data_IF_104216709844
#
_entry.id   IF_104216709844
#
_cell.length_a   1.000
_cell.length_b   1.000
_cell.length_c   1.000
_cell.angle_alpha   90.00
_cell.angle_beta   90.00
_cell.angle_gamma   90.00
#
_symmetry.space_group_name_H-M   'P 1'
#
loop_
_entity.id
_entity.type
_entity.pdbx_description
1 polymer ?
#
# COMPACT_ATOMS: atom_id res chain seq x y z
N UNK A 1 -5.57 -6.70 -3.62
CA UNK A 1 -6.25 -6.10 -2.94
C UNK A 1 -7.66 -6.01 -3.36
N UNK A 2 -8.04 -5.20 -4.62
CA UNK A 2 -9.76 -4.94 -5.43
C UNK A 2 -10.82 -6.24 -5.00
N UNK A 3 -10.10 -7.13 -5.24
CA UNK A 3 -11.02 -9.19 -4.60
C UNK A 3 -10.90 -9.17 -3.27
N UNK A 4 -10.13 -8.98 -2.58
CA UNK A 4 -10.53 -8.68 -0.90
C UNK A 4 -11.20 -7.68 -0.78
N UNK A 5 -11.28 -6.55 -1.20
CA UNK A 5 -12.29 -5.72 -1.04
C UNK A 5 -13.58 -5.47 -1.63
N UNK A 6 -13.56 -6.29 -2.34
CA UNK A 6 -15.23 -6.97 -3.34
C UNK A 6 -15.41 -7.80 -2.36
N UNK A 7 -15.45 -8.92 -1.24
CA UNK A 7 -15.83 -9.95 -0.86
C UNK A 7 -16.27 -9.50 0.67
N UNK A 8 -15.77 -8.35 1.06
CA UNK A 8 -16.17 -7.86 2.01
C UNK A 8 -17.43 -7.23 2.38
N UNK A 9 -18.08 -8.22 2.47
CA UNK A 9 -19.69 -7.39 2.40
C UNK A 9 -20.20 -8.14 4.30
N UNK A 10 -21.70 -7.42 4.83
CA UNK A 10 -22.70 -7.90 6.08
C UNK A 10 -22.32 -9.68 6.03
N UNK A 11 -21.94 -10.70 4.84
CA UNK A 11 -21.87 -11.56 5.02
C UNK A 11 -20.59 -12.31 5.22
N UNK A 12 -19.43 -11.69 5.46
CA UNK A 12 -18.19 -11.89 5.43
C UNK A 12 -17.65 -13.16 6.01
N UNK A 13 -16.66 -13.63 5.64
CA UNK A 13 -16.38 -15.13 6.19
C UNK A 13 -14.87 -15.30 6.58
N UNK A 14 -13.99 -16.43 7.54
CA UNK A 14 -12.68 -16.32 7.67
C UNK A 14 -11.91 -16.49 6.56
N UNK A 15 -12.73 -16.84 4.83
CA UNK A 15 -11.87 -16.07 3.80
C UNK A 15 -11.44 -14.94 3.56
N UNK A 16 -12.84 -13.83 3.94
CA UNK A 16 -12.44 -12.95 3.62
C UNK A 16 -11.02 -12.39 4.80
N UNK A 17 -10.97 -12.35 6.00
CA UNK A 17 -10.19 -12.52 6.61
C UNK A 17 -8.66 -13.13 6.31
N UNK A 18 -8.72 -13.83 5.98
CA UNK A 18 -7.53 -14.47 5.08
C UNK A 18 -6.93 -13.82 3.86
N UNK A 19 -8.02 -13.11 3.20
CA UNK A 19 -7.17 -12.35 1.82
C UNK A 19 -6.83 -11.01 2.22
N UNK A 20 -7.27 -10.12 3.53
CA UNK A 20 -6.66 -9.32 4.11
C UNK A 20 -5.43 -9.48 4.40
N UNK A 21 -5.25 -10.43 5.36
CA UNK A 21 -4.01 -11.22 6.20
C UNK A 21 -2.62 -11.48 4.83
N UNK A 22 -3.29 -12.01 3.84
CA UNK A 22 -2.31 -11.70 2.59
C UNK A 22 -1.67 -10.83 2.11
N UNK A 23 -3.43 -9.88 1.54
CA UNK A 23 -2.69 -8.08 1.82
C UNK A 23 -1.18 -7.75 2.51
N UNK A 24 -2.17 -7.89 3.68
CA UNK A 24 -1.17 -7.48 4.89
C UNK A 24 0.41 -7.73 4.83
N UNK A 25 0.70 -9.21 4.98
CA UNK A 25 2.06 -9.62 4.31
C UNK A 25 2.61 -9.00 3.47
N UNK A 26 1.70 -8.81 2.07
CA UNK A 26 2.62 -8.83 0.79
C UNK A 26 3.10 -7.33 1.08
N UNK A 27 2.20 -6.28 1.46
CA UNK A 27 2.59 -4.80 2.15
C UNK A 27 3.82 -5.13 2.93
N UNK A 28 3.91 -5.71 4.47
CA UNK A 28 4.77 -5.25 5.23
C UNK A 28 6.10 -6.20 4.40
N UNK A 29 6.11 -7.68 4.25
CA UNK A 29 6.79 -7.95 3.71
C UNK A 29 7.93 -8.01 2.37
N UNK A 30 6.94 -7.17 1.57
CA UNK A 30 8.01 -6.86 0.38
C UNK A 30 7.70 -5.18 -0.26
N UNK A 31 6.24 -4.87 0.15
CA UNK A 31 6.40 -3.61 -0.88
C UNK A 31 6.76 -1.94 -0.20
N UNK A 32 6.49 -2.15 1.51
CA UNK A 32 7.01 -1.28 2.58
C UNK A 32 8.57 -1.86 2.65
N UNK A 33 9.23 -2.03 2.97
CA UNK A 33 10.60 -2.55 2.76
C UNK A 33 11.54 -2.14 1.48
N UNK A 34 10.79 -2.16 0.20
CA UNK A 34 10.93 -1.36 -1.62
C UNK A 34 10.83 0.05 -1.42
N UNK A 35 10.20 0.55 -0.77
CA UNK A 35 9.76 1.90 -0.81
C UNK A 35 10.49 2.49 -0.17
N UNK A 36 10.77 2.08 1.41
CA UNK A 36 12.32 2.38 2.01
C UNK A 36 13.29 2.38 1.44
N UNK A 37 13.81 1.94 1.17
CA UNK A 37 14.97 1.69 0.59
C UNK A 37 14.94 2.73 -1.03
N UNK A 38 14.14 3.22 -1.52
CA UNK A 38 14.34 4.00 -2.43
C UNK A 38 14.12 5.07 -2.17
N UNK A 39 13.31 5.21 -0.46
CA UNK A 39 13.12 6.91 -0.05
C UNK A 39 14.56 7.14 0.49
N UNK A 40 15.43 5.73 1.06
CA UNK A 40 16.55 6.61 1.93
C UNK A 40 17.87 6.16 1.62
N UNK A 41 17.88 5.22 -0.14
CA UNK A 41 18.99 5.09 -0.71
C UNK A 41 19.08 5.21 -2.31
N UNK A 42 18.17 5.04 -2.98
CA UNK A 42 18.06 5.46 -4.27
C UNK A 42 17.46 7.25 -4.92
N UNK A 43 17.01 7.34 -3.85
CA UNK A 43 16.06 8.87 -4.39
C UNK A 43 17.20 10.09 -3.90
N UNK A 44 18.11 10.02 -2.61
CA UNK A 44 19.39 10.67 -2.02
C UNK A 44 20.15 10.47 -3.30
N UNK A 45 20.49 9.22 -3.92
CA UNK A 45 21.45 8.75 -4.96
C UNK A 45 21.22 9.76 -5.98
N UNK A 46 19.82 9.76 -6.46
CA UNK A 46 19.30 10.42 -7.54
C UNK A 46 19.20 11.87 -7.88
N UNK A 47 18.56 12.50 -6.61
CA UNK A 47 19.01 13.64 -6.12
C UNK A 47 20.65 14.88 -6.27
N UNK A 48 21.96 14.18 -5.82
CA UNK A 48 22.72 14.22 -6.05
C UNK A 48 23.43 14.14 -7.93
N UNK A 49 22.95 13.10 -8.32
CA UNK A 49 23.34 13.08 -9.91
C UNK A 49 22.38 14.06 -10.84
N UNK A 50 21.19 14.77 -10.29
CA UNK A 50 20.34 15.07 -11.44
C UNK A 50 19.92 16.80 -10.83
N UNK A 51 20.27 16.98 -9.46
CA UNK A 51 20.44 18.21 -9.15
C UNK A 51 19.57 19.33 -8.79
N UNK A 52 18.42 18.12 -8.67
CA UNK A 52 16.44 18.57 -8.26
C UNK A 52 16.18 17.74 -7.34
N UNK A 53 15.71 17.85 -6.41
CA UNK A 53 14.98 17.54 -5.52
C UNK A 53 13.32 16.93 -6.13
N UNK A 54 12.55 17.99 -6.63
CA UNK A 54 11.60 17.81 -7.09
C UNK A 54 11.01 16.46 -8.09
N UNK A 55 12.15 15.96 -8.68
CA UNK A 55 12.00 14.72 -9.43
C UNK A 55 11.28 13.74 -8.66
N UNK A 56 11.74 13.14 -7.27
CA UNK A 56 11.05 12.24 -6.28
C UNK A 56 10.28 12.79 -5.58
N UNK A 57 9.89 13.78 -5.20
CA UNK A 57 8.80 14.40 -4.07
C UNK A 57 7.50 13.83 -4.34
N UNK A 58 6.92 13.79 -5.52
CA UNK A 58 5.72 13.36 -5.87
C UNK A 58 5.57 11.75 -5.75
N UNK A 59 6.56 11.06 -5.78
CA UNK A 59 6.94 9.90 -5.52
C UNK A 59 6.72 9.40 -3.79
N UNK A 60 7.88 9.89 -3.33
CA UNK A 60 8.02 10.11 -1.84
C UNK A 60 6.39 10.35 -1.33
N UNK A 61 5.44 11.29 -2.03
CA UNK A 61 4.39 11.89 -1.05
C UNK A 61 2.97 10.62 -1.38
N UNK A 62 3.44 9.72 -2.55
CA UNK A 62 2.26 8.39 -2.83
C UNK A 62 3.31 7.41 -1.77
N UNK A 63 3.97 6.97 -1.30
CA UNK A 63 5.08 6.24 -0.08
C UNK A 63 3.94 6.23 1.11
N UNK A 64 4.36 7.95 0.90
CA UNK A 64 3.85 8.25 2.62
C UNK A 64 2.12 7.71 2.66
N UNK A 65 1.29 8.22 1.77
CA UNK A 65 0.12 7.72 2.01
C UNK A 65 -0.03 5.88 1.57
N UNK A 66 0.73 5.30 1.31
CA UNK A 66 0.78 3.64 1.11
C UNK A 66 0.80 3.46 2.19
N UNK A 67 1.70 3.95 2.93
CA UNK A 67 2.19 3.42 4.34
C UNK A 67 1.13 3.79 5.60
N UNK A 68 0.19 4.87 5.03
CA UNK A 68 -0.64 5.45 6.17
C UNK A 68 -1.93 4.24 5.98
N UNK A 69 -2.27 3.70 3.93
CA UNK A 69 -3.21 2.91 4.29
C UNK A 69 -2.95 1.28 4.83
N UNK A 70 -1.84 1.11 4.73
CA UNK A 70 -1.11 0.05 4.95
C UNK A 70 -1.45 0.17 6.19
N UNK A 71 -0.65 0.69 7.26
CA UNK A 71 -1.10 0.71 8.88
C UNK A 71 -2.32 1.06 9.37
N UNK A 72 -3.62 1.39 8.30
CA UNK A 72 -5.00 1.16 8.48
C UNK A 72 -5.48 -0.25 8.86
N UNK A 73 -4.76 -0.71 7.40
CA UNK A 73 -5.21 -2.65 6.98
C UNK A 73 -4.88 -3.57 8.01
N UNK A 74 -3.68 -3.13 8.84
CA UNK A 74 -3.28 -3.75 9.94
C UNK A 74 -3.69 -3.53 11.34
N UNK A 75 -4.44 -2.65 11.75
CA UNK A 75 -4.78 -1.88 12.59
C UNK A 75 -5.82 -2.91 12.60
N UNK A 76 -6.68 -2.75 11.41
CA UNK A 76 -8.06 -3.31 11.63
C UNK A 76 -8.05 -5.38 11.91
N UNK A 77 -6.48 -5.62 11.30
CA UNK A 77 -6.13 -6.84 11.71
C UNK A 77 -5.82 -7.36 12.96
N UNK A 78 -5.12 -6.41 13.93
CA UNK A 78 -5.60 -6.48 15.00
C UNK A 78 -6.30 -6.32 16.29
N UNK A 79 -7.45 -5.85 15.65
CA UNK A 79 -8.69 -5.45 16.13
C UNK A 79 -9.38 -6.74 15.94
N UNK A 80 -9.35 -6.88 14.75
CA UNK A 80 -10.02 -8.85 14.59
C UNK A 80 -9.25 -10.10 15.27
N UNK A 81 -7.74 -9.85 15.33
CA UNK A 81 -7.08 -10.51 16.37
C UNK A 81 -7.57 -11.00 17.75
N UNK A 82 -8.19 -9.75 18.16
CA UNK A 82 -8.69 -9.34 19.31
C UNK A 82 -10.21 -9.85 19.88
N UNK A 83 -10.73 -10.13 18.65
CA UNK A 83 -12.04 -10.50 18.77
C UNK A 83 -12.28 -11.97 17.67
N UNK A 84 -11.68 -12.49 17.17
CA UNK A 84 -11.41 -13.53 16.51
C UNK A 84 -12.22 -13.52 14.81
N UNK A 85 -12.72 -12.37 14.38
CA UNK A 85 -13.61 -12.13 13.79
C UNK A 85 -13.35 -10.86 12.97
N UNK A 86 -13.35 -10.43 11.79
CA UNK A 86 -13.85 -9.02 11.20
C UNK A 86 -15.14 -8.44 12.18
N UNK A 87 -15.31 -7.58 12.44
CA UNK A 87 -16.73 -6.82 12.51
C UNK A 87 -17.51 -6.12 11.66
N UNK A 88 -18.96 -5.90 11.90
CA UNK A 88 -19.02 -5.26 10.71
C UNK A 88 -18.71 -3.82 10.92
N UNK A 89 -18.45 -2.96 11.94
CA UNK A 89 -18.37 -1.99 11.79
C UNK A 89 -16.82 -1.35 11.25
N UNK A 90 -16.34 -2.54 10.89
CA UNK A 90 -14.71 -2.53 10.09
C UNK A 90 -14.71 -2.26 8.95
N UNK A 91 -16.00 -3.12 8.03
CA UNK A 91 -15.64 -3.26 6.87
C UNK A 91 -15.95 -2.17 5.87
N UNK A 92 -16.63 -1.29 6.03
CA UNK A 92 -16.71 -0.09 5.42
C UNK A 92 -15.34 0.53 5.30
N UNK A 93 -14.57 0.90 6.33
CA UNK A 93 -13.96 1.51 6.15
C UNK A 93 -12.25 0.64 6.06
N UNK A 94 -12.55 -0.33 6.25
CA UNK A 94 -11.22 -1.74 5.48
C UNK A 94 -11.98 -1.62 3.96
N UNK A 95 -12.31 -1.93 3.38
CA UNK A 95 -12.95 -1.96 2.03
C UNK A 95 -12.42 -0.83 1.21
N UNK A 96 -13.06 0.42 1.98
CA UNK A 96 -12.69 1.98 1.45
C UNK A 96 -11.13 1.68 1.49
N UNK A 97 -10.01 1.61 2.19
CA UNK A 97 -8.54 1.38 2.72
C UNK A 97 -8.35 0.72 1.32
N UNK A 98 -8.85 -0.55 1.04
CA UNK A 98 -8.37 -1.61 0.06
C UNK A 98 -8.52 -0.95 -1.53
N UNK A 99 -9.40 -0.84 -1.71
CA UNK A 99 -9.75 0.00 -2.78
C UNK A 99 -8.97 1.28 -3.17
N UNK A 100 -9.37 2.39 -1.85
CA UNK A 100 -7.54 3.44 -1.82
C UNK A 100 -6.72 2.88 -2.62
N UNK A 101 -6.12 2.06 -2.06
CA UNK A 101 -4.60 1.42 -1.72
C UNK A 101 -4.40 0.81 -2.80
N UNK A 102 -5.41 0.13 -3.43
CA UNK A 102 -5.19 -0.57 -5.04
C UNK A 102 -5.53 -0.01 -6.17
N UNK A 103 -5.90 1.11 -5.99
CA UNK A 103 -5.55 2.85 -7.13
C UNK A 103 -4.71 3.26 -7.07
N UNK A 104 -4.32 3.87 -5.72
CA UNK A 104 -3.00 4.43 -5.39
C UNK A 104 -1.59 3.43 -6.16
N UNK A 105 -1.23 2.18 -5.74
CA UNK A 105 -0.84 1.31 -6.27
C UNK A 105 -0.24 1.09 -7.54
N UNK A 106 -1.67 1.38 -8.25
CA UNK A 106 -1.76 1.02 -10.06
C UNK A 106 -1.44 2.93 -10.46
N UNK A 107 -1.54 3.77 -9.46
CA UNK A 107 -0.85 4.85 -10.07
C UNK A 107 0.53 4.99 -9.97
N UNK A 108 0.84 4.93 -8.66
CA UNK A 108 2.87 4.52 -8.14
C UNK A 108 3.06 3.86 -9.26
N UNK A 109 2.99 2.00 -9.64
CA UNK A 109 3.38 1.92 -10.43
C UNK A 109 3.77 2.25 -11.59
N UNK A 110 2.43 2.79 -12.63
CA UNK A 110 2.56 3.59 -13.50
C UNK A 110 3.81 4.83 -13.65
N UNK A 111 3.93 5.39 -12.84
CA UNK A 111 4.42 6.77 -12.41
C UNK A 111 6.03 6.24 -11.96
N UNK A 112 6.37 4.90 -11.91
CA UNK A 112 7.16 4.04 -11.14
C UNK A 112 7.95 3.84 -12.94
N UNK A 113 7.06 3.05 -13.57
CA UNK A 113 7.58 2.68 -14.79
C UNK A 113 8.34 3.51 -15.94
N UNK A 114 7.28 4.91 -16.05
CA UNK A 114 7.96 6.22 -16.66
C UNK A 114 8.98 6.43 -16.49
N UNK A 115 9.10 6.88 -14.84
CA UNK A 115 10.66 6.86 -14.27
C UNK A 115 11.55 6.37 -14.86
N UNK A 116 11.42 4.70 -14.75
CA UNK A 116 12.37 3.83 -15.17
C UNK A 116 12.73 3.99 -16.43
N UNK A 117 11.90 4.18 -17.08
CA UNK A 117 12.20 4.38 -18.88
C UNK A 117 12.55 6.09 -19.13
N UNK A 118 12.43 6.86 -18.55
CA UNK A 118 13.33 8.69 -18.45
C UNK A 118 15.06 8.29 -18.49
N UNK A 119 15.08 7.06 -17.52
CA UNK A 119 16.32 6.94 -16.73
C UNK A 119 17.17 6.36 -17.81
N UNK A 120 17.09 5.13 -18.31
CA UNK A 120 17.48 4.37 -19.24
C UNK A 120 17.44 4.95 -20.68
N UNK A 121 18.90 5.13 -21.19
CA UNK A 121 19.00 5.86 -22.63
C UNK A 121 18.37 4.59 -23.45
#
# INVERSE_FOLDING_TARGET
MREAAATLSADHGPQDLAAVRRVDRMLTERLLPHEFAEEHQLYPALEKRLGSPEVTETMSRAHTEIERLARRITTHLRLADGTGALQPEQLDDLRATLYGLHTLLRLHFAQEEESYFSLTP
#
